data_IF_608165287983
#
_entry.id   IF_608165287983
#
_cell.length_a   1.000
_cell.length_b   1.000
_cell.length_c   1.000
_cell.angle_alpha   90.00
_cell.angle_beta   90.00
_cell.angle_gamma   90.00
#
_symmetry.space_group_name_H-M   'P 1'
#
loop_
_entity.id
_entity.type
_entity.pdbx_description
1 polymer ?
#
# COMPACT_ATOMS: atom_id res chain seq x y z
N UNK A 1 29.24 15.27 2.08
CA UNK A 1 28.31 16.79 1.99
C UNK A 1 27.03 16.62 2.29
N UNK A 2 26.49 16.91 3.61
CA UNK A 2 24.97 16.40 4.10
C UNK A 2 24.39 17.79 3.41
N UNK A 3 23.41 17.37 2.41
CA UNK A 3 22.66 18.67 2.04
C UNK A 3 21.37 18.69 3.08
N UNK A 4 20.92 20.00 2.95
CA UNK A 4 19.90 20.54 3.73
C UNK A 4 18.61 20.36 2.27
N UNK A 5 17.94 19.70 2.91
CA UNK A 5 16.44 19.00 2.59
C UNK A 5 15.53 20.24 3.03
N UNK A 6 15.66 20.89 4.07
CA UNK A 6 14.57 21.48 4.86
C UNK A 6 14.57 21.93 5.93
N UNK A 7 12.88 22.32 7.14
CA UNK A 7 13.16 22.99 8.02
C UNK A 7 12.60 21.48 9.18
N UNK A 8 12.72 21.15 9.71
CA UNK A 8 12.60 20.29 10.88
C UNK A 8 10.42 20.24 11.00
N UNK A 9 10.20 19.79 10.94
CA UNK A 9 8.54 20.03 11.33
C UNK A 9 8.07 20.09 13.59
N UNK A 10 9.38 19.27 13.80
CA UNK A 10 9.43 19.64 15.26
C UNK A 10 9.89 20.54 15.78
N UNK A 11 10.95 20.67 15.56
CA UNK A 11 11.96 22.24 15.82
C UNK A 11 12.30 23.32 15.23
N UNK A 12 11.99 23.14 14.01
CA UNK A 12 12.34 24.72 13.24
C UNK A 12 13.61 24.37 12.48
N UNK A 13 14.85 23.33 13.02
CA UNK A 13 16.54 23.25 12.56
C UNK A 13 16.36 22.48 11.29
N UNK A 14 17.19 22.87 11.02
CA UNK A 14 17.85 22.24 9.34
C UNK A 14 17.48 20.54 9.07
N UNK A 15 16.24 20.03 8.88
CA UNK A 15 16.87 18.22 7.94
C UNK A 15 17.80 18.26 7.00
N UNK A 16 18.51 17.28 7.29
CA UNK A 16 19.44 16.68 6.62
C UNK A 16 19.86 15.42 5.76
N UNK A 17 20.10 15.15 4.70
CA UNK A 17 20.42 13.75 4.20
C UNK A 17 21.48 13.33 4.93
N UNK A 18 21.18 12.05 5.61
CA UNK A 18 22.10 11.39 6.01
C UNK A 18 22.38 10.08 5.16
N UNK A 19 22.42 9.70 4.06
CA UNK A 19 22.72 8.62 3.49
C UNK A 19 21.24 7.95 2.96
N UNK A 20 21.01 7.20 4.28
CA UNK A 20 19.86 6.02 4.75
C UNK A 20 18.51 6.71 5.31
N UNK A 21 18.95 7.72 5.54
CA UNK A 21 17.76 8.58 6.16
C UNK A 21 17.62 9.87 5.97
N UNK A 22 16.58 10.88 6.29
CA UNK A 22 16.44 12.45 6.70
C UNK A 22 16.64 12.43 7.88
N UNK A 23 16.89 13.49 8.68
CA UNK A 23 17.29 13.58 9.98
C UNK A 23 17.26 15.07 10.00
N UNK A 24 16.87 15.26 11.63
CA UNK A 24 16.80 16.88 11.70
C UNK A 24 18.54 17.00 12.38
N UNK A 25 19.10 18.11 11.94
CA UNK A 25 20.70 18.85 12.64
C UNK A 25 20.66 18.77 13.96
N UNK A 26 19.16 19.29 14.64
CA UNK A 26 19.36 19.16 15.95
C UNK A 26 18.83 18.08 16.96
N UNK A 27 19.25 16.62 16.25
CA UNK A 27 19.33 15.04 16.93
C UNK A 27 20.05 15.21 17.94
N UNK A 28 20.87 15.37 17.81
CA UNK A 28 22.08 15.50 19.03
C UNK A 28 21.49 16.42 20.23
N UNK A 29 20.60 17.19 20.03
CA UNK A 29 20.35 18.19 21.00
C UNK A 29 19.00 17.83 21.56
N UNK A 30 18.13 15.97 21.37
CA UNK A 30 17.20 15.85 21.58
C UNK A 30 15.94 15.57 20.82
N UNK A 31 16.01 16.33 19.63
CA UNK A 31 15.19 15.49 18.35
C UNK A 31 15.18 14.92 17.32
N UNK A 32 14.29 13.78 17.80
CA UNK A 32 14.41 12.60 17.59
C UNK A 32 13.11 12.63 15.18
N UNK A 33 13.40 13.92 15.08
CA UNK A 33 12.73 13.71 13.36
C UNK A 33 14.00 13.14 12.61
N UNK A 34 13.52 11.97 11.91
CA UNK A 34 13.64 11.27 11.22
C UNK A 34 12.97 10.41 10.15
N UNK A 35 13.33 10.83 8.86
CA UNK A 35 12.47 9.57 7.93
C UNK A 35 13.40 8.77 6.98
N UNK A 36 13.08 7.29 7.28
CA UNK A 36 14.04 6.43 6.20
C UNK A 36 13.64 6.83 5.00
N UNK A 37 14.75 7.13 3.73
CA UNK A 37 14.17 6.62 2.87
C UNK A 37 13.62 5.53 1.68
N UNK A 38 13.66 4.45 2.44
CA UNK A 38 13.20 3.28 1.80
C UNK A 38 11.53 3.37 2.56
N UNK A 39 11.18 3.82 3.35
CA UNK A 39 10.06 4.17 4.43
C UNK A 39 9.12 3.38 3.92
N UNK A 40 8.58 3.85 2.03
CA UNK A 40 7.93 3.63 1.41
C UNK A 40 8.23 2.29 0.21
N UNK A 41 9.37 1.85 0.58
CA UNK A 41 9.88 0.73 -0.52
C UNK A 41 8.65 -0.75 -0.43
N UNK A 42 8.08 -1.07 0.49
CA UNK A 42 7.10 -2.06 0.41
C UNK A 42 5.95 -1.73 0.03
N UNK A 43 5.88 -0.75 -0.41
CA UNK A 43 4.61 0.00 -1.23
C UNK A 43 4.96 0.28 -2.68
N UNK A 44 6.21 -0.16 -3.35
CA UNK A 44 6.49 -0.11 -4.81
C UNK A 44 7.06 1.44 -4.42
N UNK A 45 7.35 2.52 -3.85
CA UNK A 45 8.04 3.43 -4.01
C UNK A 45 9.59 3.36 -3.66
N UNK A 46 10.86 3.30 -4.25
CA UNK A 46 12.24 2.81 -3.45
C UNK A 46 12.61 3.91 -2.75
N UNK A 47 12.75 4.65 -3.04
CA UNK A 47 13.92 5.43 -1.97
C UNK A 47 12.71 7.24 -2.28
N UNK A 48 12.83 7.50 -1.42
CA UNK A 48 12.23 9.19 -0.86
C UNK A 48 13.21 9.74 -1.73
N UNK A 49 13.15 10.90 -2.31
CA UNK A 49 14.55 11.40 -3.13
C UNK A 49 14.76 12.74 -2.53
N UNK A 50 15.73 13.72 -2.65
CA UNK A 50 15.91 14.78 -1.51
C UNK A 50 14.71 16.13 -1.97
N UNK A 51 14.04 15.96 -3.52
CA UNK A 51 13.45 16.72 -3.97
C UNK A 51 11.98 16.55 -3.20
N UNK A 52 11.21 15.25 -3.25
CA UNK A 52 10.48 15.09 -2.80
C UNK A 52 10.45 14.66 -1.02
N UNK A 53 10.88 14.60 -0.33
CA UNK A 53 11.41 14.77 1.26
C UNK A 53 10.99 16.71 1.25
N UNK A 54 11.71 17.33 0.33
CA UNK A 54 11.34 18.61 0.00
C UNK A 54 9.86 19.12 0.69
N UNK A 55 9.18 18.31 -0.61
CA UNK A 55 7.85 18.48 -0.95
C UNK A 55 7.01 18.46 0.23
N UNK A 56 7.45 17.04 0.73
CA UNK A 56 7.11 16.52 1.99
C UNK A 56 6.46 17.25 3.02
N UNK A 57 8.20 18.13 3.43
CA UNK A 57 8.24 19.24 4.59
C UNK A 57 7.82 20.17 4.40
N UNK A 58 6.48 20.48 3.07
CA UNK A 58 5.74 21.84 3.18
C UNK A 58 4.38 21.25 2.62
N UNK A 59 4.45 19.98 3.16
CA UNK A 59 2.42 19.34 2.69
C UNK A 59 2.59 18.24 1.73
N UNK A 60 1.46 17.78 1.79
CA UNK A 60 0.91 16.31 1.26
C UNK A 60 1.19 16.57 -0.62
N UNK A 61 1.86 15.85 -0.85
CA UNK A 61 2.67 15.62 -2.64
C UNK A 61 2.31 14.35 -3.38
N UNK A 62 2.05 13.91 -4.39
CA UNK A 62 2.02 13.45 -5.33
C UNK A 62 2.94 12.63 -5.69
N UNK A 63 3.03 11.33 -5.11
CA UNK A 63 4.56 10.41 -5.27
C UNK A 63 4.34 9.52 -6.40
N UNK A 64 4.88 8.81 -7.30
CA UNK A 64 5.17 7.69 -8.08
C UNK A 64 5.05 6.25 -7.48
N UNK A 65 4.07 4.88 -7.82
CA UNK A 65 4.89 4.05 -6.72
C UNK A 65 4.67 2.72 -7.81
N UNK A 66 5.38 2.15 -8.51
CA UNK A 66 5.79 1.23 -8.80
C UNK A 66 5.34 -0.01 -7.95
N UNK A 67 3.66 -0.04 -8.32
CA UNK A 67 3.61 -1.40 -7.41
C UNK A 67 3.72 -2.76 -8.21
N UNK A 68 3.53 -3.61 -7.33
CA UNK A 68 4.21 -4.95 -7.43
C UNK A 68 3.53 -5.76 -8.78
N UNK A 69 2.63 -5.07 -9.74
CA UNK A 69 2.33 -5.41 -10.93
C UNK A 69 2.95 -4.90 -12.26
N UNK A 70 4.04 -3.73 -11.94
CA UNK A 70 4.55 -3.13 -12.99
C UNK A 70 3.95 -1.75 -13.15
N UNK A 71 2.54 -1.69 -12.69
CA UNK A 71 1.92 -0.54 -13.22
C UNK A 71 2.35 0.90 -12.41
N UNK A 72 2.57 1.88 -12.84
CA UNK A 72 2.89 3.30 -11.85
C UNK A 72 1.50 3.64 -12.00
N UNK A 73 1.47 3.80 -10.71
CA UNK A 73 0.54 5.11 -9.99
C UNK A 73 0.78 6.03 -9.37
N UNK A 74 0.32 7.13 -9.09
CA UNK A 74 -0.01 8.13 -8.40
C UNK A 74 -0.27 8.60 -7.00
N UNK A 75 -0.09 8.27 -5.81
CA UNK A 75 -0.62 8.22 -4.68
C UNK A 75 -0.50 10.12 -3.51
N UNK A 76 -1.13 10.33 -3.37
CA UNK A 76 -0.91 11.45 -2.41
C UNK A 76 -0.64 10.80 -1.05
N UNK A 77 0.69 11.99 -0.28
CA UNK A 77 1.67 11.30 0.47
C UNK A 77 1.92 12.68 1.40
N UNK A 78 1.61 12.25 2.87
CA UNK A 78 2.46 13.34 3.73
C UNK A 78 2.55 12.52 5.32
N UNK A 79 3.43 13.61 5.66
CA UNK A 79 3.93 13.34 6.99
C UNK A 79 3.40 13.63 8.30
N UNK A 80 2.91 12.47 8.70
CA UNK A 80 1.96 12.33 9.82
C UNK A 80 2.59 11.95 10.95
N UNK A 81 1.95 12.40 12.09
CA UNK A 81 2.97 11.86 13.57
C UNK A 81 1.93 11.35 14.29
N UNK A 82 2.17 9.83 14.43
CA UNK A 82 1.90 8.63 15.16
C UNK A 82 2.77 8.38 16.20
N UNK A 83 2.22 8.18 17.54
CA UNK A 83 3.32 8.22 18.98
C UNK A 83 4.52 8.54 18.75
N UNK A 84 4.20 10.14 18.87
CA UNK A 84 5.69 10.76 18.99
C UNK A 84 6.29 10.56 17.29
N UNK A 85 6.66 9.99 16.73
CA UNK A 85 7.05 9.53 15.23
C UNK A 85 6.58 10.02 14.22
N UNK A 86 7.53 10.87 13.15
CA UNK A 86 6.99 11.20 11.62
C UNK A 86 7.25 9.66 10.75
N UNK A 87 5.82 10.13 10.27
CA UNK A 87 5.90 8.49 8.79
C UNK A 87 5.17 9.32 7.77
N UNK A 88 6.32 8.70 6.77
CA UNK A 88 5.50 9.29 5.20
C UNK A 88 3.91 8.27 5.79
N UNK A 89 2.82 8.79 5.71
CA UNK A 89 1.51 8.24 5.29
C UNK A 89 0.97 8.07 3.53
N UNK A 90 0.88 7.14 3.11
CA UNK A 90 -0.44 7.65 1.57
C UNK A 90 -1.28 7.35 1.76
N UNK A 91 -2.41 7.99 1.38
CA UNK A 91 -3.37 8.53 1.04
C UNK A 91 -3.79 7.47 0.20
N UNK A 92 -4.42 6.33 0.30
CA UNK A 92 -4.86 5.30 -0.77
C UNK A 92 -6.30 5.53 -1.04
N UNK A 93 -7.35 6.71 -0.84
CA UNK A 93 -8.66 7.01 -0.93
C UNK A 93 -8.40 8.16 -2.03
N UNK A 94 -7.68 8.65 -2.57
CA UNK A 94 -7.30 9.78 -3.40
C UNK A 94 -7.66 9.04 -4.70
N UNK A 95 -9.13 9.27 -5.37
CA UNK A 95 -8.84 9.03 -6.48
C UNK A 95 -9.75 7.14 -6.95
N UNK A 96 -10.37 6.95 -5.51
CA UNK A 96 -10.98 5.93 -5.80
C UNK A 96 -12.49 6.31 -6.41
N UNK A 97 -13.08 5.25 -7.45
CA UNK A 97 -13.65 5.16 -8.04
C UNK A 97 -14.91 4.43 -7.17
N UNK A 98 -16.15 5.31 -6.86
CA UNK A 98 -16.99 5.31 -5.46
C UNK A 98 -18.04 3.69 -6.05
N UNK A 99 -17.69 2.96 -7.19
CA UNK A 99 -18.40 2.03 -7.84
C UNK A 99 -17.94 1.13 -6.50
N UNK A 100 -18.89 0.40 -5.97
CA UNK A 100 -19.48 -0.94 -5.23
C UNK A 100 -18.66 -2.14 -5.90
N UNK A 101 -18.43 -3.46 -5.52
CA UNK A 101 -18.15 -4.28 -6.31
C UNK A 101 -18.58 -5.48 -5.33
N UNK A 102 -19.30 -5.05 -4.58
CA UNK A 102 -20.26 -5.78 -3.62
C UNK A 102 -20.33 -6.24 -1.87
N UNK A 103 -20.72 -6.32 -1.20
CA UNK A 103 -21.05 -6.33 0.17
C UNK A 103 -20.12 -6.82 0.82
N UNK A 104 -19.35 -6.36 1.44
CA UNK A 104 -18.17 -7.05 2.65
C UNK A 104 -18.28 -8.29 3.43
N UNK A 105 -17.63 -8.96 3.69
CA UNK A 105 -18.22 -10.54 4.07
C UNK A 105 -18.41 -10.05 5.65
N UNK A 106 -17.21 -9.28 6.36
CA UNK A 106 -17.69 -9.08 7.77
C UNK A 106 -18.56 -7.93 8.00
N UNK A 107 -18.82 -6.92 7.46
CA UNK A 107 -19.46 -5.82 8.14
C UNK A 107 -20.53 -5.48 7.55
N UNK A 108 -21.00 -5.88 6.34
CA UNK A 108 -21.99 -5.64 4.94
C UNK A 108 -21.66 -4.58 4.24
N UNK A 109 -21.02 -3.28 5.06
CA UNK A 109 -19.92 -2.21 3.63
C UNK A 109 -19.86 -2.53 2.68
N UNK A 110 -19.96 -1.46 1.61
CA UNK A 110 -19.92 -1.83 0.58
C UNK A 110 -18.01 -1.66 0.01
N UNK A 111 -17.47 -3.11 -0.88
CA UNK A 111 -16.38 -3.34 -1.11
C UNK A 111 -15.43 -2.29 -2.43
N UNK A 112 -14.91 -1.75 -2.29
CA UNK A 112 -14.25 -0.33 -3.24
C UNK A 112 -13.22 -0.31 -3.82
N UNK A 113 -12.83 -0.44 -4.93
CA UNK A 113 -11.43 -0.35 -5.59
C UNK A 113 -10.45 0.71 -5.02
N UNK A 114 -9.22 -0.06 -3.57
CA UNK A 114 -8.23 0.47 -3.96
C UNK A 114 -7.47 0.34 -4.29
N UNK A 115 -6.29 1.16 -4.89
CA UNK A 115 -5.28 1.12 -5.62
C UNK A 115 -4.47 -1.09 -5.21
N UNK A 116 -4.20 -1.05 -4.30
CA UNK A 116 -3.40 -2.36 -3.60
C UNK A 116 -4.24 -3.48 -3.55
N UNK A 117 -5.90 -2.89 -3.22
CA UNK A 117 -6.97 -4.08 -3.07
C UNK A 117 -8.01 -3.79 -3.59
N UNK A 118 -8.75 -4.06 -2.97
CA UNK A 118 -10.72 -3.95 -2.85
C UNK A 118 -10.71 -4.77 -1.48
N UNK A 119 -11.10 -3.79 -1.11
CA UNK A 119 -11.24 -2.95 0.49
C UNK A 119 -12.75 -2.72 1.00
N UNK A 120 -13.22 -2.92 2.06
CA UNK A 120 -14.03 -2.46 2.85
C UNK A 120 -14.29 -0.80 2.79
N UNK A 121 -15.40 -0.19 2.17
CA UNK A 121 -15.04 0.91 2.48
C UNK A 121 -15.44 1.56 4.14
N UNK A 122 -15.45 0.67 5.27
CA UNK A 122 -15.00 1.24 6.42
C UNK A 122 -13.59 0.54 7.12
N UNK A 123 -12.89 0.66 6.08
CA UNK A 123 -11.42 0.29 7.17
C UNK A 123 -11.06 1.29 7.59
N UNK A 124 -11.61 2.39 7.66
CA UNK A 124 -11.18 3.67 8.86
C UNK A 124 -11.69 3.53 10.10
N UNK A 125 -13.39 3.04 9.84
CA UNK A 125 -14.11 2.91 11.18
C UNK A 125 -13.64 1.40 11.34
N UNK A 126 -12.66 0.68 11.58
CA UNK A 126 -11.82 -0.73 11.59
C UNK A 126 -12.09 -2.08 11.03
N UNK A 127 -12.76 -1.96 10.42
CA UNK A 127 -12.81 -3.42 8.92
C UNK A 127 -11.75 -3.38 8.48
N UNK A 128 -10.87 -4.18 8.81
CA UNK A 128 -9.37 -4.33 7.71
C UNK A 128 -9.71 -5.78 7.16
N UNK A 129 -11.35 -5.94 6.41
CA UNK A 129 -10.93 -7.19 5.18
C UNK A 129 -10.96 -5.91 3.89
N UNK A 130 -10.12 -6.90 3.20
CA UNK A 130 -9.46 -6.13 1.64
C UNK A 130 -8.90 -7.45 1.29
N UNK A 131 -9.62 -7.65 -0.12
CA UNK A 131 -8.74 -8.62 -1.13
C UNK A 131 -7.59 -7.70 -1.68
N UNK A 132 -5.96 -8.24 -1.79
CA UNK A 132 -5.13 -7.87 -1.79
C UNK A 132 -4.95 -8.43 -3.85
N UNK A 133 -4.77 -7.28 -4.66
CA UNK A 133 -4.93 -7.53 -5.73
C UNK A 133 -3.21 -8.38 -6.51
N UNK A 134 -2.38 -8.54 -5.52
CA UNK A 134 -0.99 -9.88 -5.91
C UNK A 134 -1.36 -11.29 -4.80
N UNK A 135 -2.61 -11.21 -4.10
CA UNK A 135 -2.50 -12.79 -3.44
C UNK A 135 -2.40 -13.86 -4.18
N UNK A 136 -2.83 -13.86 -5.27
CA UNK A 136 -2.18 -15.19 -6.05
C UNK A 136 -0.80 -14.77 -7.23
N UNK A 137 -0.06 -13.70 -7.04
CA UNK A 137 1.18 -13.37 -7.48
C UNK A 137 2.42 -14.47 -6.92
N UNK A 138 2.57 -14.85 -5.83
CA UNK A 138 3.21 -15.55 -4.78
C UNK A 138 3.15 -16.99 -5.70
N UNK A 139 2.20 -17.31 -6.03
CA UNK A 139 1.86 -18.99 -6.96
C UNK A 139 2.13 -18.34 -8.46
N UNK A 140 2.07 -17.55 -9.20
CA UNK A 140 2.76 -17.39 -10.44
C UNK A 140 1.28 -17.33 -11.04
N UNK A 141 0.40 -16.62 -10.14
CA UNK A 141 -1.01 -16.04 -11.33
C UNK A 141 -0.43 -14.64 -11.36
N UNK A 142 -1.94 -14.59 -12.12
CA UNK A 142 -1.79 -12.73 -12.56
C UNK A 142 -2.69 -12.00 -11.22
N UNK A 143 -2.18 -10.72 -11.31
CA UNK A 143 -3.32 -9.66 -10.88
C UNK A 143 -4.95 -10.55 -10.49
N UNK A 144 -5.55 -9.81 -9.63
CA UNK A 144 -7.14 -10.09 -9.73
C UNK A 144 -7.31 -8.92 -9.81
N UNK A 145 -8.04 -9.23 -10.71
CA UNK A 145 -8.81 -7.72 -11.41
C UNK A 145 -10.21 -7.63 -11.04
N UNK A 146 -10.67 -5.93 -11.29
CA UNK A 146 -12.00 -5.75 -10.86
C UNK A 146 -13.44 -7.08 -10.57
N UNK A 147 -13.14 -7.31 -12.23
CA UNK A 147 -13.94 -8.85 -12.26
C UNK A 147 -14.22 -9.57 -11.55
N UNK A 148 -12.87 -10.28 -10.93
CA UNK A 148 -12.36 -11.67 -10.43
C UNK A 148 -12.69 -11.16 -8.92
N UNK A 149 -12.85 -10.04 -8.59
CA UNK A 149 -12.92 -9.45 -6.83
C UNK A 149 -14.66 -9.68 -7.08
N UNK A 150 -15.78 -8.82 -7.84
CA UNK A 150 -17.05 -9.25 -7.94
C UNK A 150 -17.39 -10.34 -8.22
N UNK A 151 -17.26 -11.08 -8.80
CA UNK A 151 -17.30 -12.35 -8.79
C UNK A 151 -16.88 -13.41 -7.75
N UNK A 152 -15.59 -13.24 -6.92
CA UNK A 152 -15.21 -13.81 -5.77
C UNK A 152 -16.42 -13.00 -4.74
N UNK A 153 -16.41 -12.50 -4.34
CA UNK A 153 -17.55 -11.63 -3.36
C UNK A 153 -18.56 -12.27 -3.93
N UNK A 154 -19.63 -12.24 -5.07
CA UNK A 154 -20.90 -13.14 -5.38
C UNK A 154 -21.15 -14.49 -4.78
N UNK A 155 -20.15 -15.02 -5.53
CA UNK A 155 -20.25 -16.67 -5.87
C UNK A 155 -19.12 -17.71 -4.17
N UNK A 156 -18.48 -16.73 -3.42
CA UNK A 156 -17.58 -17.35 -2.23
C UNK A 156 -16.15 -17.87 -3.21
N UNK A 157 -15.98 -18.36 -4.37
CA UNK A 157 -15.29 -18.93 -5.18
C UNK A 157 -14.86 -18.59 -6.36
N UNK A 158 -13.66 -18.67 -7.30
CA UNK A 158 -13.30 -18.39 -8.44
C UNK A 158 -12.76 -19.10 -8.63
N UNK A 159 -12.33 -19.67 -10.23
CA UNK A 159 -11.43 -20.33 -10.67
C UNK A 159 -10.12 -19.42 -10.96
N UNK A 160 -8.74 -19.40 -10.70
CA UNK A 160 -8.36 -18.76 -11.30
C UNK A 160 -6.86 -19.54 -11.60
N UNK A 161 -6.14 -18.91 -12.81
CA UNK A 161 -4.81 -19.44 -13.60
C UNK A 161 -3.88 -19.13 -12.64
N UNK A 162 -2.94 -20.18 -12.92
CA UNK A 162 -1.32 -19.98 -11.77
C UNK A 162 -0.19 -20.65 -12.93
N UNK A 163 0.97 -20.32 -12.46
CA UNK A 163 2.00 -21.08 -13.30
C UNK A 163 2.46 -21.95 -12.43
N UNK A 164 2.46 -23.12 -12.41
CA UNK A 164 3.55 -23.51 -11.38
C UNK A 164 4.77 -23.67 -11.84
N UNK A 165 5.57 -24.14 -10.94
CA UNK A 165 6.56 -24.43 -10.80
C UNK A 165 7.90 -26.01 -12.04
N UNK A 166 7.01 -26.73 -12.63
CA UNK A 166 7.17 -26.84 -13.66
C UNK A 166 6.67 -26.40 -15.29
N UNK A 167 6.40 -24.76 -14.91
CA UNK A 167 6.19 -24.08 -15.63
C UNK A 167 4.53 -24.55 -16.98
N UNK A 168 3.81 -25.16 -16.24
CA UNK A 168 2.89 -25.29 -16.72
C UNK A 168 1.70 -24.86 -16.14
N UNK A 169 0.87 -24.17 -16.82
CA UNK A 169 -0.41 -23.49 -16.44
C UNK A 169 -1.05 -24.60 -15.77
N UNK A 170 -1.78 -24.45 -14.71
CA UNK A 170 -2.89 -24.74 -13.73
C UNK A 170 -4.16 -23.87 -13.24
N UNK A 171 -5.37 -24.52 -13.35
CA UNK A 171 -6.49 -24.37 -12.93
C UNK A 171 -6.37 -24.36 -11.00
N UNK A 172 -6.71 -23.56 -10.39
CA UNK A 172 -6.64 -23.66 -9.32
C UNK A 172 -8.17 -22.29 -8.36
N UNK A 173 -8.75 -23.31 -7.47
CA UNK A 173 -9.43 -22.38 -7.08
C UNK A 173 -9.63 -21.33 -5.66
N UNK A 174 -9.36 -20.65 -5.89
CA UNK A 174 -9.83 -18.80 -4.84
C UNK A 174 -10.95 -19.01 -4.33
N UNK A 175 -10.56 -19.21 -3.00
CA UNK A 175 -11.60 -19.02 -2.40
C UNK A 175 -11.54 -17.69 -1.11
N UNK A 176 -13.01 -17.32 -1.39
CA UNK A 176 -13.35 -15.68 -0.18
C UNK A 176 -12.80 -16.04 1.60
N UNK A 177 -11.72 -15.38 2.12
CA UNK A 177 -11.61 -15.94 3.24
C UNK A 177 -12.37 -14.33 3.90
N UNK A 178 -12.71 -15.05 4.89
CA UNK A 178 -13.21 -13.18 6.22
C UNK A 178 -11.96 -12.74 6.76
N UNK A 179 -10.74 -13.01 7.09
CA UNK A 179 -10.02 -12.90 7.44
C UNK A 179 -8.65 -12.22 7.00
N UNK A 180 -8.56 -13.40 5.65
CA UNK A 180 -7.28 -12.71 5.05
C UNK A 180 -7.70 -12.21 3.46
N UNK A 181 -9.27 -12.35 3.59
CA UNK A 181 -9.83 -11.41 2.16
C UNK A 181 -9.26 -12.54 1.04
N UNK A 182 -8.79 -13.23 0.70
CA UNK A 182 -8.80 -14.81 0.03
C UNK A 182 -7.79 -15.89 0.39
N UNK A 183 -7.96 -17.43 -0.35
CA UNK A 183 -7.02 -17.99 -0.29
C UNK A 183 -7.38 -18.78 -1.05
N UNK A 184 -6.01 -19.97 -1.24
CA UNK A 184 -5.77 -20.27 -2.46
C UNK A 184 -6.52 -21.94 -2.04
N UNK A 185 -7.20 -22.97 -2.79
CA UNK A 185 -7.77 -24.03 -2.35
C UNK A 185 -6.96 -25.20 -3.20
N UNK A 186 -6.15 -25.75 -2.20
CA UNK A 186 -5.01 -26.82 -3.20
C UNK A 186 -5.90 -28.55 -3.14
N UNK A 187 -6.58 -28.78 -2.57
CA UNK A 187 -7.41 -30.29 -2.22
C UNK A 187 -7.81 -30.77 -3.37
N UNK A 188 -7.49 -31.05 -4.55
CA UNK A 188 -7.47 -31.01 -5.76
C UNK A 188 -5.88 -31.99 -5.80
N UNK A 189 -5.66 -32.86 -5.03
CA UNK A 189 -4.67 -33.91 -5.07
C UNK A 189 -5.27 -34.79 -5.42
#
# INVERSE_FOLDING_TARGET
MQSKVGKCPKCGKAVVDRGSFYGCAGFVKGCDFSIGKSSLSHLGHPTITPKEMRALLKGSVQLSFKISSGIERLFWVELVQKASKFLPQVDFTAGIAAESLGSCPVCGADIVEYPLSYGCSKWEEGCEFAIFKDSIKKFGGKMLTKKDAKELLKNGQIEVKIRGFDKKMKKVNLLLDSEFGCRMDFKNR
#
